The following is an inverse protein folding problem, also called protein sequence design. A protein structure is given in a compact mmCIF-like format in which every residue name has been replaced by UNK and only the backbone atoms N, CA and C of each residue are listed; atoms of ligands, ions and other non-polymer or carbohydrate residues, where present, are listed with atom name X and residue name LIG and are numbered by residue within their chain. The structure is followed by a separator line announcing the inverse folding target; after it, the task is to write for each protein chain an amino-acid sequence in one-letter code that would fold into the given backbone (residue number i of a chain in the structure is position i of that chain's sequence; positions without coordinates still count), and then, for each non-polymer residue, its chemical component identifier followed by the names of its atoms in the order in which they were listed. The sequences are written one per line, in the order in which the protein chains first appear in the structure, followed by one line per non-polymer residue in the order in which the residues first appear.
data_IF_803102902433
#
_entry.id   IF_803102902433
#
_cell.length_a   1.000
_cell.length_b   1.000
_cell.length_c   1.000
_cell.angle_alpha   90.00
_cell.angle_beta   90.00
_cell.angle_gamma   90.00
#
_symmetry.space_group_name_H-M   'P 1'
#
loop_
_entity.id
_entity.type
_entity.pdbx_description
1 polymer ?
#
# COMPACT_ATOMS: atom_id res chain seq x y z
N UNK A 1 21.16 -22.45 30.03
CA UNK A 1 20.34 -20.97 29.98
C UNK A 1 19.56 -20.66 29.41
N UNK A 2 18.32 -19.31 30.47
CA UNK A 2 17.42 -19.00 30.36
C UNK A 2 17.14 -18.04 29.68
N UNK A 3 16.52 -18.04 28.67
CA UNK A 3 16.57 -16.96 27.36
C UNK A 3 15.83 -15.25 28.51
N UNK A 4 16.90 -14.79 28.70
CA UNK A 4 16.58 -12.95 28.52
C UNK A 4 15.40 -13.07 27.77
N UNK A 5 14.06 -12.77 28.12
CA UNK A 5 13.10 -11.68 27.79
C UNK A 5 13.36 -10.35 27.38
N UNK A 6 13.91 -9.69 26.48
CA UNK A 6 14.36 -8.75 26.13
C UNK A 6 12.61 -8.08 25.78
N UNK A 7 11.62 -8.19 27.01
CA UNK A 7 10.53 -7.13 26.67
C UNK A 7 11.03 -5.47 26.76
N UNK A 8 11.72 -4.81 25.15
CA UNK A 8 11.79 -3.63 25.12
C UNK A 8 10.10 -3.31 25.41
N UNK A 9 9.86 -2.33 25.91
CA UNK A 9 8.45 -1.62 26.27
C UNK A 9 8.38 -1.53 24.73
N UNK A 10 6.58 -1.84 24.22
CA UNK A 10 6.42 -1.75 23.45
C UNK A 10 6.12 0.25 22.63
N UNK A 11 6.26 0.99 21.57
CA UNK A 11 6.63 1.96 21.70
C UNK A 11 4.99 2.74 22.18
N UNK A 12 5.06 3.95 22.42
CA UNK A 12 4.24 4.76 22.69
C UNK A 12 3.58 5.44 21.51
N UNK A 13 2.07 4.94 20.92
CA UNK A 13 1.93 5.35 19.42
C UNK A 13 1.30 6.85 19.54
N UNK A 14 1.16 7.34 20.38
CA UNK A 14 1.24 9.08 20.62
C UNK A 14 2.23 9.87 19.98
N UNK A 15 3.54 8.55 19.97
CA UNK A 15 4.89 9.82 19.92
C UNK A 15 4.69 9.26 17.67
N UNK A 16 4.26 9.27 17.26
CA UNK A 16 3.78 8.90 15.81
C UNK A 16 2.62 9.81 15.42
N UNK A 17 3.03 10.43 14.69
CA UNK A 17 2.15 11.58 13.59
C UNK A 17 0.66 11.12 12.85
N UNK A 18 -0.06 11.38 13.46
CA UNK A 18 -1.51 11.05 12.94
C UNK A 18 -1.84 11.02 11.73
N UNK A 19 -1.28 12.28 10.87
CA UNK A 19 -1.61 12.11 9.29
C UNK A 19 -0.59 11.59 8.31
N UNK A 20 0.50 11.01 9.49
CA UNK A 20 1.30 9.86 8.58
C UNK A 20 0.90 8.91 8.56
N UNK A 21 0.38 7.73 10.17
CA UNK A 21 0.21 6.72 10.29
C UNK A 21 -1.30 6.22 10.64
N UNK A 22 -2.26 6.90 10.57
CA UNK A 22 -4.00 7.21 10.66
C UNK A 22 -4.58 7.13 9.28
N UNK A 23 -4.71 5.86 8.49
CA UNK A 23 -5.16 6.12 7.27
C UNK A 23 -6.81 6.06 7.17
N UNK A 24 -7.67 7.48 7.26
CA UNK A 24 -8.78 7.97 7.15
C UNK A 24 -9.41 7.13 5.65
N UNK A 25 -10.39 6.11 5.53
CA UNK A 25 -11.46 6.17 4.53
C UNK A 25 -12.98 6.41 4.83
N UNK A 26 -13.68 6.07 3.56
CA UNK A 26 -15.16 6.76 4.10
C UNK A 26 -15.92 6.48 5.23
N UNK A 27 -15.59 5.21 5.72
CA UNK A 27 -16.47 4.80 6.63
C UNK A 27 -15.31 4.26 7.76
N UNK A 28 -14.34 3.61 7.69
CA UNK A 28 -13.34 2.93 8.38
C UNK A 28 -12.03 3.80 8.91
N UNK A 29 -11.38 4.17 9.53
CA UNK A 29 -10.04 4.60 10.49
C UNK A 29 -9.18 3.26 10.10
N UNK A 30 -7.55 3.19 9.91
CA UNK A 30 -7.03 2.27 10.20
C UNK A 30 -5.59 3.42 11.06
N UNK A 31 -5.71 2.63 12.22
CA UNK A 31 -4.38 2.98 13.06
C UNK A 31 -3.33 1.75 12.79
N UNK A 32 -2.34 2.67 11.78
CA UNK A 32 -0.87 2.11 11.47
C UNK A 32 0.08 2.34 12.44
N UNK A 33 -0.03 3.18 13.53
CA UNK A 33 0.79 3.47 14.55
C UNK A 33 1.35 2.70 15.31
N UNK A 34 2.74 2.03 15.75
CA UNK A 34 3.08 1.13 16.31
C UNK A 34 2.61 1.44 17.56
N UNK A 35 2.36 -0.17 17.88
CA UNK A 35 1.99 0.01 19.35
C UNK A 35 0.14 0.06 19.46
N UNK A 36 -0.14 0.46 18.91
CA UNK A 36 -1.69 0.74 18.25
C UNK A 36 -2.50 -0.59 18.53
N UNK A 37 -3.33 -0.82 18.91
CA UNK A 37 -4.49 -2.12 19.44
C UNK A 37 -5.54 -2.06 18.50
N UNK A 38 -6.35 -1.12 18.54
CA UNK A 38 -7.40 -0.68 17.45
C UNK A 38 -7.25 -0.54 15.93
N UNK A 39 -8.08 -2.38 15.33
CA UNK A 39 -8.34 -2.30 13.96
C UNK A 39 -9.98 -2.07 14.57
N UNK A 40 -10.02 -1.50 14.05
CA UNK A 40 -11.87 -2.02 13.65
C UNK A 40 -12.70 -2.17 12.30
N UNK A 41 -12.67 -3.72 12.60
CA UNK A 41 -13.28 -4.18 10.97
C UNK A 41 -12.11 -4.42 10.04
N UNK A 42 -12.78 -5.31 9.13
CA UNK A 42 -11.67 -5.35 7.90
C UNK A 42 -11.61 -4.37 6.99
N UNK A 43 -10.73 -3.97 6.59
CA UNK A 43 -10.04 -3.22 5.78
C UNK A 43 -9.81 -3.97 4.70
N UNK A 44 -10.64 -3.20 3.23
CA UNK A 44 -10.57 -3.69 1.87
C UNK A 44 -9.03 -2.82 1.24
N UNK A 45 -7.68 -3.34 0.62
CA UNK A 45 -7.14 -2.87 0.28
C UNK A 45 -7.05 -3.43 -1.26
N UNK A 46 -7.27 -2.02 -2.54
CA UNK A 46 -6.92 -2.15 -3.87
C UNK A 46 -5.64 -2.32 -3.80
N UNK A 47 -5.43 -2.93 -5.24
CA UNK A 47 -4.58 -3.26 -5.96
C UNK A 47 -4.02 -2.85 -7.08
N UNK A 48 -2.86 -1.78 -7.38
CA UNK A 48 -2.60 -0.92 -8.48
C UNK A 48 -1.20 -1.42 -8.84
N UNK A 49 -1.21 -2.19 -9.69
CA UNK A 49 0.22 -2.57 -10.46
C UNK A 49 0.68 -1.61 -11.74
N UNK A 50 1.27 -0.66 -11.56
CA UNK A 50 2.02 -0.25 -12.30
C UNK A 50 3.27 -0.87 -13.36
N UNK A 51 2.81 -1.63 -14.23
CA UNK A 51 3.17 -2.41 -15.23
C UNK A 51 2.98 -2.24 -15.97
N UNK A 52 3.93 -2.21 -17.40
CA UNK A 52 3.55 -2.31 -18.53
C UNK A 52 3.01 -3.61 -19.46
N UNK A 53 2.89 -4.44 -18.34
CA UNK A 53 2.47 -5.68 -19.01
C UNK A 53 1.37 -6.19 -17.92
N UNK A 54 0.55 -5.24 -17.74
CA UNK A 54 -1.00 -5.67 -16.40
C UNK A 54 -1.30 -5.78 -17.04
N UNK A 55 -1.95 -7.17 -17.28
CA UNK A 55 -3.11 -8.17 -18.43
C UNK A 55 -4.18 -7.73 -17.75
N UNK A 56 -4.83 -6.93 -18.51
CA UNK A 56 -6.51 -7.01 -18.60
C UNK A 56 -7.42 -6.41 -19.33
N UNK A 57 -7.06 -5.36 -20.22
CA UNK A 57 -7.62 -4.11 -20.98
C UNK A 57 -6.37 -4.06 -22.42
N UNK A 58 -5.75 -4.71 -23.17
CA UNK A 58 -5.49 -4.42 -23.72
C UNK A 58 -4.00 -3.78 -24.46
N UNK A 59 -2.76 -3.55 -22.58
CA UNK A 59 -1.41 -3.17 -23.10
C UNK A 59 -1.09 -1.84 -23.52
N UNK A 60 -1.76 -0.73 -23.10
CA UNK A 60 -1.58 0.90 -23.01
C UNK A 60 -0.58 0.49 -21.77
N UNK A 61 0.81 1.56 -21.97
CA UNK A 61 1.12 1.68 -21.07
C UNK A 61 0.39 2.36 -19.64
N UNK A 62 0.22 1.77 -18.27
CA UNK A 62 -0.24 2.72 -17.31
C UNK A 62 0.13 3.90 -17.12
N UNK A 63 -0.25 5.17 -17.26
CA UNK A 63 -0.23 6.38 -17.63
C UNK A 63 -0.37 6.77 -16.04
N UNK A 64 0.26 7.96 -15.55
CA UNK A 64 0.07 8.34 -13.68
C UNK A 64 -1.62 8.49 -14.29
N UNK A 65 -2.05 9.44 -15.49
CA UNK A 65 -3.55 9.81 -15.30
C UNK A 65 -4.43 8.44 -15.15
N UNK A 66 -3.98 7.25 -15.97
CA UNK A 66 -4.92 6.02 -15.81
C UNK A 66 -5.16 5.41 -13.92
N UNK A 67 -3.90 5.01 -13.57
CA UNK A 67 -3.18 4.78 -12.37
C UNK A 67 -4.18 5.94 -11.13
N UNK A 68 -3.98 7.43 -11.54
CA UNK A 68 -5.22 7.84 -10.22
C UNK A 68 -6.50 7.82 -10.58
N UNK A 69 -6.92 7.22 -12.21
CA UNK A 69 -8.09 7.17 -12.34
C UNK A 69 -8.72 5.79 -11.53
N UNK A 70 -7.77 4.62 -11.66
CA UNK A 70 -8.18 3.98 -10.90
C UNK A 70 -8.27 3.93 -9.51
N UNK A 71 -7.15 4.53 -9.26
CA UNK A 71 -7.63 4.73 -7.63
C UNK A 71 -8.87 5.24 -7.04
N UNK A 72 -8.87 6.24 -7.82
CA UNK A 72 -10.04 6.84 -7.18
C UNK A 72 -11.50 5.99 -7.68
N UNK A 73 -11.36 5.11 -8.56
CA UNK A 73 -12.80 3.95 -9.09
C UNK A 73 -12.74 3.21 -7.39
N UNK A 74 -11.43 2.50 -7.23
CA UNK A 74 -10.95 1.51 -6.21
C UNK A 74 -11.46 2.22 -5.12
N UNK A 75 -11.51 3.29 -4.76
CA UNK A 75 -11.92 4.15 -3.18
C UNK A 75 -13.41 4.19 -3.36
N UNK A 76 -13.79 4.85 -4.14
CA UNK A 76 -15.40 4.30 -4.61
C UNK A 76 -15.85 3.27 -4.33
N UNK A 77 -15.51 2.36 -4.52
CA UNK A 77 -15.97 0.86 -4.26
C UNK A 77 -15.30 0.36 -3.13
N UNK A 78 -15.19 1.20 -2.02
CA UNK A 78 -15.07 0.62 -0.56
C UNK A 78 -13.55 0.66 -0.56
N UNK A 79 -12.40 0.58 -1.57
CA UNK A 79 -11.20 0.73 -0.78
C UNK A 79 -11.03 1.64 0.16
N UNK A 80 -9.90 0.75 1.28
CA UNK A 80 -9.85 1.42 2.31
C UNK A 80 -8.39 2.34 2.28
N UNK A 81 -7.46 1.06 1.39
CA UNK A 81 -6.03 0.90 0.99
C UNK A 81 -5.71 1.15 -0.23
N UNK A 82 -4.47 1.74 -0.44
CA UNK A 82 -4.08 1.67 -2.06
C UNK A 82 -3.20 0.60 -2.34
N UNK A 83 -2.67 -0.05 -2.65
CA UNK A 83 -1.40 -1.01 -3.12
C UNK A 83 -0.90 -0.82 -4.46
N UNK A 84 0.54 -0.40 -4.47
CA UNK A 84 1.31 0.58 -5.56
C UNK A 84 2.07 -0.30 -6.07
N UNK A 85 2.50 -0.86 -7.01
CA UNK A 85 3.48 -2.14 -7.39
C UNK A 85 3.90 -1.75 -8.37
N UNK A 86 5.35 -1.53 -8.47
CA UNK A 86 5.97 -1.29 -9.98
C UNK A 86 6.46 -2.63 -10.52
N UNK A 87 7.07 -3.17 -10.09
CA UNK A 87 7.69 -4.83 -10.22
C UNK A 87 6.63 -5.51 -10.17
N UNK A 88 6.48 -6.89 -11.00
CA UNK A 88 5.54 -7.99 -11.14
C UNK A 88 6.31 -8.59 -10.68
N UNK A 89 5.47 -9.49 -9.53
CA UNK A 89 5.86 -10.67 -8.80
C UNK A 89 5.19 -12.02 -9.32
N UNK A 90 4.63 -12.02 -10.60
CA UNK A 90 3.81 -13.09 -11.14
C UNK A 90 5.62 -14.04 -11.98
N UNK A 91 4.99 -15.21 -11.91
CA UNK A 91 6.36 -16.66 -12.25
C UNK A 91 6.45 -16.09 -13.78
N UNK A 92 8.16 -15.83 -13.75
CA UNK A 92 9.00 -15.62 -15.13
C UNK A 92 8.82 -14.44 -15.31
N UNK A 93 8.61 -13.26 -13.90
CA UNK A 93 8.65 -11.81 -15.04
C UNK A 93 10.40 -11.40 -14.76
N UNK A 94 10.29 -10.97 -15.35
CA UNK A 94 11.88 -10.11 -15.31
C UNK A 94 11.94 -9.18 -14.42
N UNK A 95 12.97 -9.59 -13.37
CA UNK A 95 13.57 -8.25 -12.24
C UNK A 95 13.46 -6.76 -13.03
N UNK A 96 13.23 -5.71 -12.18
CA UNK A 96 13.15 -4.65 -12.52
C UNK A 96 14.43 -3.76 -11.66
N UNK A 97 15.31 -2.80 -12.16
CA UNK A 97 16.16 -2.13 -11.30
C UNK A 97 14.83 -0.95 -10.53
N UNK A 98 15.94 -0.93 -8.81
CA UNK A 98 15.20 0.16 -8.36
C UNK A 98 14.92 1.36 -8.80
N UNK A 99 15.65 2.41 -9.63
CA UNK A 99 15.33 2.75 -10.64
C UNK A 99 14.44 3.23 -11.43
N UNK A 100 14.01 1.81 -12.34
CA UNK A 100 12.98 1.44 -13.27
C UNK A 100 11.71 1.52 -12.50
N UNK A 101 11.58 0.64 -10.80
CA UNK A 101 10.35 0.95 -10.62
C UNK A 101 10.32 2.20 -9.93
N UNK A 102 10.50 3.00 -9.10
CA UNK A 102 10.88 4.00 -8.75
C UNK A 102 10.20 5.11 -9.72
N UNK A 103 10.81 5.23 -10.99
CA UNK A 103 10.16 6.22 -11.89
C UNK A 103 8.67 5.40 -12.31
N UNK A 104 8.43 4.23 -12.13
CA UNK A 104 7.07 3.77 -11.94
C UNK A 104 5.85 4.20 -11.21
N UNK A 105 6.46 3.93 -10.05
CA UNK A 105 5.22 4.32 -8.44
C UNK A 105 5.79 5.45 -7.99
N UNK A 106 6.80 6.25 -7.82
CA UNK A 106 6.53 8.20 -7.54
C UNK A 106 6.04 8.70 -7.86
N UNK A 107 5.58 8.80 -9.33
CA UNK A 107 4.46 9.71 -10.53
C UNK A 107 3.07 9.70 -9.78
N UNK A 108 2.81 8.38 -9.72
CA UNK A 108 1.08 7.88 -8.96
C UNK A 108 0.84 8.74 -7.92
#
# INVERSE_FOLDING_TARGET
MPRVSRSSPSPDPETFPTDRFVLGGQAHSLDCRPGSSVVDGAHVMGILNVTPDSFSDGGQYVTVEEAVSRTAEMLSEGASIIDVGGESTRPGADPVTEAEERDRVVPV
#
